data_IF_637603922876
#
_entry.id   IF_637603922876
#
_cell.length_a   1.000
_cell.length_b   1.000
_cell.length_c   1.000
_cell.angle_alpha   90.00
_cell.angle_beta   90.00
_cell.angle_gamma   90.00
#
_symmetry.space_group_name_H-M   'P 1'
#
loop_
_entity.id
_entity.type
_entity.pdbx_description
1 polymer ?
#
# COMPACT_ATOMS: atom_id res chain seq x y z
N UNK A 1 -0.87 40.26 54.23
CA UNK A 1 -1.68 39.57 53.56
C UNK A 1 -0.73 39.19 52.34
N UNK A 2 -0.07 38.24 51.94
CA UNK A 2 0.82 38.07 50.72
C UNK A 2 -0.36 36.82 49.63
N UNK A 3 -0.43 37.61 48.54
CA UNK A 3 -0.81 37.37 47.43
C UNK A 3 0.25 36.61 46.34
N UNK A 4 -0.06 34.98 46.21
CA UNK A 4 1.06 34.23 45.99
C UNK A 4 -0.07 34.32 44.43
N UNK A 5 0.98 34.78 43.49
CA UNK A 5 0.64 34.42 42.11
C UNK A 5 1.46 33.33 41.83
N UNK A 6 0.38 32.76 40.95
CA UNK A 6 -0.15 31.33 40.32
C UNK A 6 0.75 31.71 38.74
N UNK A 7 1.87 31.29 38.45
CA UNK A 7 2.42 31.12 37.26
C UNK A 7 1.50 30.02 36.77
N UNK A 8 0.50 29.80 35.86
CA UNK A 8 0.10 28.99 35.01
C UNK A 8 1.32 28.94 33.31
N UNK A 9 2.10 28.31 33.45
CA UNK A 9 3.10 27.92 32.30
C UNK A 9 2.12 27.31 31.51
N UNK A 10 1.47 27.64 30.38
CA UNK A 10 1.00 26.96 28.86
C UNK A 10 1.98 26.73 28.43
N UNK A 11 2.11 25.28 28.16
CA UNK A 11 2.75 24.33 27.45
C UNK A 11 2.59 24.53 26.10
N UNK A 12 2.83 25.25 25.14
CA UNK A 12 2.77 25.10 23.89
C UNK A 12 3.06 24.02 23.48
N UNK A 13 2.70 22.53 23.21
CA UNK A 13 3.27 21.57 22.41
C UNK A 13 2.87 21.61 21.02
N UNK A 14 4.36 21.90 20.31
CA UNK A 14 4.66 22.25 19.15
C UNK A 14 4.10 20.59 18.73
N UNK A 15 3.20 19.98 18.00
CA UNK A 15 2.77 18.57 17.34
C UNK A 15 3.66 18.90 16.19
N UNK A 16 4.63 18.46 15.59
CA UNK A 16 5.41 18.45 14.51
C UNK A 16 4.72 17.53 13.99
N UNK A 17 4.20 18.09 12.88
CA UNK A 17 2.82 17.00 12.00
C UNK A 17 4.01 16.78 10.76
N UNK A 18 4.70 15.68 10.47
CA UNK A 18 5.52 14.95 10.18
C UNK A 18 4.89 14.89 8.61
N UNK A 19 5.13 16.30 8.03
CA UNK A 19 4.34 15.81 6.41
C UNK A 19 5.59 14.92 5.58
N UNK A 20 4.82 13.91 5.12
CA UNK A 20 6.03 12.72 4.20
C UNK A 20 6.12 13.73 2.92
N UNK A 21 6.69 14.46 2.83
CA UNK A 21 7.18 15.11 1.65
C UNK A 21 7.60 14.30 0.39
N UNK A 22 6.64 14.99 -0.84
CA UNK A 22 7.05 13.88 -1.99
C UNK A 22 8.65 14.18 -2.53
N UNK A 23 8.83 13.73 -3.09
CA UNK A 23 10.27 13.92 -3.53
C UNK A 23 10.30 14.80 -4.68
N UNK A 24 10.74 15.71 -4.52
CA UNK A 24 10.38 17.10 -5.44
C UNK A 24 10.96 16.99 -7.13
N UNK A 25 11.75 15.53 -7.22
CA UNK A 25 12.38 15.03 -8.33
C UNK A 25 11.97 14.03 -8.90
N UNK A 26 10.35 13.78 -8.36
CA UNK A 26 9.76 12.63 -9.25
C UNK A 26 9.06 13.37 -10.53
N UNK A 27 8.68 13.24 -11.53
CA UNK A 27 7.85 13.39 -12.39
C UNK A 27 6.85 13.11 -12.22
N UNK A 28 5.95 14.86 -12.59
CA UNK A 28 4.97 14.40 -12.33
C UNK A 28 3.76 13.77 -13.46
N UNK A 29 2.86 12.61 -12.56
CA UNK A 29 2.25 11.44 -13.55
C UNK A 29 1.75 12.23 -14.76
N UNK A 30 1.48 12.26 -15.78
CA UNK A 30 0.99 12.65 -17.27
C UNK A 30 -0.17 11.42 -17.42
N UNK A 31 -1.82 11.82 -17.04
CA UNK A 31 -2.87 10.90 -17.51
C UNK A 31 -2.94 10.48 -18.77
N UNK A 32 -2.95 9.27 -18.91
CA UNK A 32 -3.02 8.72 -20.12
C UNK A 32 -4.55 8.86 -20.41
N UNK A 33 -4.95 8.68 -22.32
CA UNK A 33 -6.23 8.86 -22.24
C UNK A 33 -6.62 7.71 -22.57
N UNK A 34 -8.17 7.01 -22.72
CA UNK A 34 -8.76 5.79 -23.20
C UNK A 34 -8.41 4.77 -22.53
N UNK A 35 -7.78 4.73 -20.99
CA UNK A 35 -7.86 4.04 -20.10
C UNK A 35 -8.94 3.46 -19.36
N UNK A 36 -9.49 2.12 -19.54
CA UNK A 36 -10.88 1.31 -19.18
C UNK A 36 -10.27 -0.41 -19.09
N UNK A 37 -11.20 -0.91 -17.80
CA UNK A 37 -11.04 -2.26 -17.96
C UNK A 37 -11.63 -2.77 -16.55
N UNK A 38 -10.57 -3.83 -16.28
CA UNK A 38 -10.86 -4.27 -15.03
C UNK A 38 -9.43 -4.64 -14.24
N UNK A 39 -9.58 -4.51 -13.36
CA UNK A 39 -8.44 -4.31 -12.12
C UNK A 39 -8.50 -5.57 -10.79
N UNK A 40 -7.86 -6.39 -10.66
CA UNK A 40 -8.02 -7.74 -9.45
C UNK A 40 -6.48 -7.35 -8.82
N UNK A 41 -7.11 -6.85 -7.45
CA UNK A 41 -5.70 -7.71 -6.62
C UNK A 41 -5.66 -8.77 -5.43
N UNK A 42 -5.17 -9.45 -4.91
CA UNK A 42 -5.59 -10.24 -4.43
C UNK A 42 -4.64 -10.67 -3.46
N UNK A 43 -4.19 -10.54 -2.30
CA UNK A 43 -3.38 -10.83 -1.37
C UNK A 43 -3.24 -10.32 0.29
N UNK A 44 -2.29 -9.63 0.88
CA UNK A 44 -2.27 -9.52 1.62
C UNK A 44 -3.03 -8.45 2.78
N UNK A 45 -4.00 -9.10 3.68
CA UNK A 45 -4.63 -7.96 4.39
C UNK A 45 -3.55 -6.94 5.29
N UNK A 46 -2.76 -6.66 5.26
CA UNK A 46 -2.05 -5.70 5.80
C UNK A 46 -1.91 -4.48 4.91
N UNK A 47 -1.81 -4.70 3.29
CA UNK A 47 -1.67 -3.81 2.46
C UNK A 47 -2.83 -3.53 1.85
N UNK A 48 -4.31 -3.96 2.44
CA UNK A 48 -5.68 -4.12 1.92
C UNK A 48 -6.15 -2.68 1.82
N UNK A 49 -5.59 -2.07 2.88
CA UNK A 49 -6.52 -0.32 3.16
C UNK A 49 -5.29 0.51 2.28
N UNK A 50 -4.60 0.51 2.20
CA UNK A 50 -3.63 1.04 1.05
C UNK A 50 -3.84 0.72 -0.35
N UNK A 51 -3.86 -0.28 -0.86
CA UNK A 51 -4.51 -0.85 -1.95
C UNK A 51 -5.62 -0.41 -1.81
N UNK A 52 -6.70 -0.14 -1.32
CA UNK A 52 -7.95 0.66 -1.22
C UNK A 52 -8.06 1.87 -1.67
N UNK A 53 -7.29 2.95 -0.78
CA UNK A 53 -6.67 4.34 -1.05
C UNK A 53 -6.18 4.66 -2.70
N UNK A 54 -5.29 3.44 -3.01
CA UNK A 54 -5.00 3.97 -4.00
C UNK A 54 -5.72 3.69 -5.22
N UNK A 55 -6.68 2.62 -5.19
CA UNK A 55 -7.71 2.16 -6.25
C UNK A 55 -8.44 3.07 -6.47
N UNK A 56 -9.50 4.06 -5.25
CA UNK A 56 -10.14 5.24 -4.93
C UNK A 56 -9.32 6.12 -6.01
N UNK A 57 -8.29 6.90 -5.70
CA UNK A 57 -7.44 7.78 -6.53
C UNK A 57 -7.38 7.64 -7.54
N UNK A 58 -6.62 6.15 -8.32
CA UNK A 58 -7.15 5.86 -9.23
C UNK A 58 -8.39 6.10 -10.37
N UNK A 59 -9.20 5.65 -9.73
CA UNK A 59 -10.60 5.19 -10.02
C UNK A 59 -11.02 6.73 -10.69
N UNK A 60 -10.71 7.81 -9.65
CA UNK A 60 -10.89 9.05 -9.66
C UNK A 60 -10.13 10.01 -11.07
N UNK A 61 -9.03 9.36 -11.33
CA UNK A 61 -8.31 9.31 -12.19
C UNK A 61 -8.70 9.02 -13.78
N UNK A 62 -9.43 7.62 -13.23
CA UNK A 62 -9.59 6.78 -14.40
C UNK A 62 -11.21 5.98 -14.70
N UNK A 63 -12.14 6.92 -14.64
CA UNK A 63 -13.14 6.56 -13.77
C UNK A 63 -13.97 4.95 -14.72
N UNK A 64 -13.29 5.06 -15.85
CA UNK A 64 -13.71 4.07 -16.86
C UNK A 64 -12.90 2.12 -16.18
N UNK A 65 -12.17 2.73 -15.37
CA UNK A 65 -12.02 1.55 -14.98
C UNK A 65 -12.46 0.96 -13.40
N UNK A 66 -13.32 -0.68 -13.58
CA UNK A 66 -13.25 -1.48 -12.76
C UNK A 66 -11.92 -2.08 -11.52
N UNK A 67 -11.84 -2.05 -10.08
CA UNK A 67 -11.18 -2.21 -9.21
C UNK A 67 -11.87 -3.42 -8.47
N UNK A 68 -10.88 -4.64 -8.33
CA UNK A 68 -11.39 -5.31 -7.26
C UNK A 68 -10.05 -5.57 -6.32
N UNK A 69 -10.49 -5.72 -5.46
CA UNK A 69 -9.80 -5.65 -3.73
C UNK A 69 -9.85 -6.39 -3.07
N UNK A 70 -8.96 -7.51 -2.58
CA UNK A 70 -9.23 -8.93 -1.87
C UNK A 70 -8.29 -8.92 -0.83
N UNK A 71 -8.31 -8.88 0.31
CA UNK A 71 -7.44 -9.23 1.78
C UNK A 71 -8.24 -10.68 1.73
N UNK A 72 -6.94 -11.18 1.88
CA UNK A 72 -7.11 -12.99 2.15
C UNK A 72 -5.62 -13.29 2.37
N UNK A 73 -4.94 -12.86 2.87
CA UNK A 73 -3.27 -13.69 3.25
C UNK A 73 -2.22 -13.42 2.33
N UNK A 74 -1.18 -13.10 1.98
CA UNK A 74 0.02 -13.16 1.46
C UNK A 74 0.11 -14.50 0.60
N UNK A 75 -0.29 -15.10 0.80
CA UNK A 75 -0.32 -16.47 0.75
C UNK A 75 -1.42 -16.81 -0.45
N UNK A 76 -1.75 -15.81 -0.63
CA UNK A 76 -2.89 -16.02 -1.67
C UNK A 76 -2.85 -15.67 -3.34
N UNK A 77 -1.56 -14.71 -3.20
CA UNK A 77 -1.20 -13.88 -4.27
C UNK A 77 -0.58 -14.36 -5.42
N UNK A 78 0.34 -15.05 -5.26
CA UNK A 78 1.16 -16.10 -5.97
C UNK A 78 0.43 -17.08 -6.70
N UNK A 79 -0.59 -17.82 -5.80
CA UNK A 79 -1.77 -18.55 -6.57
C UNK A 79 -2.79 -18.11 -7.80
N UNK A 80 -2.99 -16.70 -7.15
CA UNK A 80 -3.79 -15.76 -7.93
C UNK A 80 -3.28 -15.36 -9.53
N UNK A 81 -1.72 -14.41 -9.17
CA UNK A 81 -1.00 -14.54 -10.21
C UNK A 81 -0.76 -15.57 -11.23
N UNK A 82 -0.54 -16.48 -10.25
CA UNK A 82 0.18 -17.41 -11.14
C UNK A 82 -1.23 -18.10 -12.66
N UNK A 83 -2.09 -18.04 -11.94
CA UNK A 83 -3.49 -18.58 -12.55
C UNK A 83 -4.42 -17.45 -13.47
N UNK A 84 -3.62 -16.00 -13.69
CA UNK A 84 -4.09 -14.82 -13.82
C UNK A 84 -5.78 -14.87 -13.50
N UNK A 85 -5.87 -14.64 -12.30
CA UNK A 85 -7.27 -14.20 -11.67
C UNK A 85 -6.60 -13.14 -10.46
N UNK A 86 -5.95 -12.34 -11.00
CA UNK A 86 -5.31 -10.99 -10.18
C UNK A 86 -4.38 -10.74 -11.34
N UNK A 87 -4.20 -9.51 -11.29
CA UNK A 87 -3.15 -8.65 -12.06
C UNK A 87 -2.26 -7.95 -11.12
N UNK A 88 -2.54 -7.89 -9.71
CA UNK A 88 -1.96 -7.61 -8.91
C UNK A 88 -1.87 -8.54 -7.79
N UNK A 89 -0.85 -8.64 -6.83
CA UNK A 89 -0.39 -9.55 -5.64
C UNK A 89 0.13 -8.81 -4.30
N UNK A 90 -0.52 -8.08 -3.47
CA UNK A 90 0.35 -7.85 -2.47
C UNK A 90 0.66 -8.63 -1.52
N UNK A 91 1.80 -8.45 -0.93
CA UNK A 91 1.85 -8.86 -0.38
C UNK A 91 3.13 -8.20 1.14
N UNK A 92 3.06 -8.66 2.22
CA UNK A 92 3.45 -8.32 3.40
C UNK A 92 5.13 -9.03 3.81
N UNK A 93 5.37 -10.11 2.80
CA UNK A 93 6.93 -10.47 2.61
C UNK A 93 6.88 -10.67 1.18
N UNK A 94 8.03 -11.02 1.03
CA UNK A 94 8.68 -11.86 -0.28
C UNK A 94 8.22 -13.01 -0.96
N UNK A 95 8.00 -13.20 -1.95
CA UNK A 95 7.27 -14.98 -2.48
C UNK A 95 8.63 -15.38 -2.28
N UNK A 96 8.03 -16.54 -1.69
CA UNK A 96 9.13 -17.67 -1.85
C UNK A 96 9.64 -18.43 -2.81
N UNK A 97 10.42 -19.00 -2.92
CA UNK A 97 11.71 -19.68 -4.44
C UNK A 97 10.65 -20.71 -4.79
N UNK A 98 9.53 -21.38 -4.36
CA UNK A 98 9.16 -22.60 -4.80
C UNK A 98 7.78 -21.49 -5.43
N UNK A 99 7.22 -20.57 -5.35
CA UNK A 99 6.12 -19.86 -5.44
C UNK A 99 6.95 -18.95 -6.72
N UNK A 100 7.87 -18.45 -6.49
CA UNK A 100 8.72 -17.87 -7.88
C UNK A 100 8.88 -19.08 -9.18
N UNK A 101 9.17 -20.00 -8.62
CA UNK A 101 9.19 -20.87 -9.94
C UNK A 101 8.04 -21.61 -10.36
N UNK A 102 6.50 -21.20 -9.49
CA UNK A 102 5.63 -21.81 -10.07
C UNK A 102 5.00 -20.95 -11.18
N UNK A 103 5.25 -19.73 -10.65
CA UNK A 103 4.76 -18.39 -11.34
C UNK A 103 5.46 -18.50 -12.74
N UNK A 104 6.96 -18.33 -12.37
CA UNK A 104 7.81 -18.36 -13.94
C UNK A 104 7.76 -19.56 -15.57
N UNK A 105 7.29 -20.66 -14.25
CA UNK A 105 6.94 -21.80 -15.32
C UNK A 105 5.42 -21.92 -15.79
N UNK A 106 4.65 -21.04 -15.17
CA UNK A 106 3.19 -21.11 -16.39
C UNK A 106 3.30 -19.86 -16.61
N UNK A 107 4.32 -18.69 -16.88
CA UNK A 107 4.49 -17.46 -17.37
C UNK A 107 4.97 -17.11 -18.47
N UNK A 108 6.16 -17.89 -18.49
CA UNK A 108 7.68 -17.73 -18.93
C UNK A 108 8.57 -16.82 -18.71
N UNK A 109 8.02 -16.23 -17.50
CA UNK A 109 9.33 -14.99 -16.86
C UNK A 109 8.88 -14.53 -15.18
N UNK A 110 9.28 -13.92 -14.34
CA UNK A 110 9.55 -14.09 -13.04
C UNK A 110 8.68 -12.85 -12.75
N UNK A 111 7.87 -12.75 -11.44
CA UNK A 111 7.07 -12.26 -11.00
C UNK A 111 8.27 -10.52 -10.69
N UNK A 112 7.82 -9.88 -10.80
CA UNK A 112 7.96 -8.12 -10.01
C UNK A 112 7.98 -7.80 -9.41
N UNK A 113 8.47 -7.88 -8.82
CA UNK A 113 8.31 -7.50 -7.14
C UNK A 113 8.59 -5.92 -7.16
N UNK A 114 7.18 -4.80 -6.61
CA UNK A 114 7.80 -3.17 -6.17
C UNK A 114 8.13 -2.94 -4.46
N UNK A 115 8.95 -2.45 -3.83
CA UNK A 115 8.39 -2.57 -2.34
C UNK A 115 7.81 -1.19 -2.80
N UNK A 116 6.70 -0.68 -1.90
CA UNK A 116 5.53 -0.08 -1.71
C UNK A 116 5.71 0.71 -0.32
N UNK A 117 5.85 -0.02 0.70
CA UNK A 117 5.33 0.51 2.09
C UNK A 117 6.75 -0.16 3.16
N UNK A 118 6.86 0.19 4.64
CA UNK A 118 7.73 -0.45 5.42
C UNK A 118 6.47 -0.82 6.54
N UNK A 119 6.30 -1.79 6.87
CA UNK A 119 5.59 -2.46 7.68
C UNK A 119 6.33 -2.57 8.87
N UNK A 120 5.81 -2.13 10.34
CA UNK A 120 6.60 -2.36 11.58
C UNK A 120 5.72 -2.48 12.57
N UNK A 121 5.77 -4.01 13.13
CA UNK A 121 5.41 -4.83 14.26
C UNK A 121 5.96 -4.39 15.74
N UNK A 122 5.14 -3.90 16.64
CA UNK A 122 5.50 -3.25 17.51
C UNK A 122 4.99 -3.84 19.04
N UNK A 123 5.54 -4.65 19.77
CA UNK A 123 5.10 -5.45 20.65
C UNK A 123 5.06 -4.52 22.03
N UNK A 124 4.46 -4.78 22.56
CA UNK A 124 3.96 -3.79 24.08
C UNK A 124 3.83 -4.92 25.17
N UNK A 125 4.57 -4.73 26.40
CA UNK A 125 4.67 -5.21 27.14
C UNK A 125 3.99 -4.28 28.50
N UNK A 126 3.49 -5.01 29.25
CA UNK A 126 3.07 -3.84 31.06
C UNK A 126 3.64 -4.64 32.02
#
# INVERSE_FOLDING_TARGET
MKVKTLIAALGLGLTLSAQAAVDAKLPVYAKASGVSGNLTSIGSDTLNNLMTLWAEDFKKMYPNINIQIQGAGSSTAPPAMTQSTANFGPMSRMMKGNEIQAFEAAKGYKPTAVPVAIDALAVYVH
#
